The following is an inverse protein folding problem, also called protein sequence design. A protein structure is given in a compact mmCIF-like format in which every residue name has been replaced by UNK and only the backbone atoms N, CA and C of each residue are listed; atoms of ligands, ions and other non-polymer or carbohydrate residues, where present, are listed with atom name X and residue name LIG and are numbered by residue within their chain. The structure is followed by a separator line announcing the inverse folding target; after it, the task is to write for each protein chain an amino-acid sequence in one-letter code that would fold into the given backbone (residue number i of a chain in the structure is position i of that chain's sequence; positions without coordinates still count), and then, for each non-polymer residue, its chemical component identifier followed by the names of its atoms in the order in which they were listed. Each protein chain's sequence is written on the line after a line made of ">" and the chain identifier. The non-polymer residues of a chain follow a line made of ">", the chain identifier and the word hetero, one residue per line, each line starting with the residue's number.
data_IF_097977196583
#
_entry.id   IF_097977196583
#
_cell.length_a   1.000
_cell.length_b   1.000
_cell.length_c   1.000
_cell.angle_alpha   90.00
_cell.angle_beta   90.00
_cell.angle_gamma   90.00
#
_symmetry.space_group_name_H-M   'P 1'
#
loop_
_entity.id
_entity.type
_entity.pdbx_description
1 polymer ?
#
# COMPACT_ATOMS: atom_id res chain seq x y z
N UNK A 1 40.07 55.22 41.34
CA UNK A 1 38.98 55.18 42.30
C UNK A 1 37.38 55.25 41.29
N UNK A 2 38.17 56.15 40.33
CA UNK A 2 36.43 56.55 39.33
C UNK A 2 36.29 55.69 38.65
N UNK A 3 37.23 54.80 37.70
CA UNK A 3 37.11 53.84 37.19
C UNK A 3 35.88 52.93 37.12
N UNK A 4 36.30 52.23 38.62
CA UNK A 4 35.34 51.24 38.84
C UNK A 4 34.40 51.62 39.37
N UNK A 5 33.81 53.00 39.84
CA UNK A 5 32.23 53.15 40.20
C UNK A 5 31.47 53.41 39.03
N UNK A 6 32.18 53.73 37.72
CA UNK A 6 31.34 53.68 36.11
C UNK A 6 31.10 52.20 35.59
N UNK A 7 32.28 50.99 35.90
CA UNK A 7 31.93 49.88 35.11
C UNK A 7 30.90 49.45 35.92
N UNK A 8 30.59 49.77 37.75
CA UNK A 8 29.53 49.08 38.30
C UNK A 8 28.02 49.72 37.93
N UNK A 9 28.45 51.07 37.79
CA UNK A 9 26.46 51.59 36.95
C UNK A 9 26.53 51.53 35.56
N UNK A 10 27.43 50.69 35.06
CA UNK A 10 27.32 49.89 33.19
C UNK A 10 25.98 48.74 33.87
N UNK A 11 26.76 47.77 34.83
CA UNK A 11 26.45 46.61 35.07
C UNK A 11 25.02 46.49 35.44
N UNK A 12 24.61 48.03 36.29
CA UNK A 12 23.91 47.56 37.12
C UNK A 12 22.60 48.45 36.65
N UNK A 13 22.76 48.72 35.18
CA UNK A 13 21.96 49.11 33.96
C UNK A 13 21.74 48.37 32.98
N UNK A 14 22.62 47.11 32.57
CA UNK A 14 22.66 46.08 31.92
C UNK A 14 21.88 44.86 32.74
N UNK A 15 21.73 45.15 33.91
CA UNK A 15 21.19 44.06 34.83
C UNK A 15 19.82 44.78 35.06
N UNK A 16 19.43 46.02 35.06
CA UNK A 16 17.84 46.70 35.32
C UNK A 16 17.57 46.46 33.67
N UNK A 17 18.30 46.35 32.65
CA UNK A 17 17.58 46.01 31.30
C UNK A 17 17.36 44.73 30.60
N UNK A 18 18.42 43.76 31.94
CA UNK A 18 17.95 42.46 31.41
C UNK A 18 16.86 41.95 32.65
N UNK A 19 16.37 42.30 33.60
CA UNK A 19 15.25 42.47 34.64
C UNK A 19 14.11 42.45 33.84
N UNK A 20 14.13 43.67 32.83
CA UNK A 20 12.62 44.34 31.99
C UNK A 20 12.74 43.71 31.32
N UNK A 21 13.74 42.74 30.13
CA UNK A 21 13.33 41.92 29.56
C UNK A 21 12.67 40.49 30.08
N UNK A 22 12.49 40.34 31.04
CA UNK A 22 12.18 38.59 31.12
C UNK A 22 10.25 39.56 31.78
N UNK A 23 9.85 39.54 31.16
CA UNK A 23 8.45 39.53 31.40
C UNK A 23 8.09 38.09 31.31
N UNK A 24 7.26 38.11 32.26
CA UNK A 24 6.60 36.43 32.33
C UNK A 24 5.98 36.12 31.07
N UNK A 25 6.06 35.43 30.29
CA UNK A 25 5.21 34.61 29.37
C UNK A 25 4.38 34.67 30.24
N UNK A 26 2.83 35.00 29.57
CA UNK A 26 1.95 34.52 30.65
C UNK A 26 1.09 33.94 29.95
N UNK A 27 1.53 32.82 30.40
CA UNK A 27 0.67 31.45 29.82
C UNK A 27 -1.07 31.90 30.44
N UNK A 28 -1.68 31.57 29.55
CA UNK A 28 -3.16 32.12 29.14
C UNK A 28 -3.80 30.95 29.77
N UNK A 29 -4.78 30.73 30.59
CA UNK A 29 -4.92 30.01 31.27
C UNK A 29 -6.62 29.35 30.57
N UNK A 30 -7.24 28.57 29.69
CA UNK A 30 -8.35 28.41 29.11
C UNK A 30 -9.18 28.23 30.02
N UNK A 31 -10.84 29.06 29.81
CA UNK A 31 -11.80 29.12 30.58
C UNK A 31 -13.06 29.10 30.07
N UNK A 32 -13.06 29.29 28.96
CA UNK A 32 -14.16 29.02 27.81
C UNK A 32 -13.78 28.55 26.71
N UNK A 33 -14.86 27.88 25.57
CA UNK A 33 -14.51 27.55 24.37
C UNK A 33 -16.04 28.15 23.69
N UNK A 34 -15.56 29.17 23.11
CA UNK A 34 -16.73 29.28 21.86
C UNK A 34 -16.32 28.93 20.60
N UNK A 35 -17.33 28.57 20.04
CA UNK A 35 -18.12 27.79 18.48
C UNK A 35 -18.88 28.72 17.75
N UNK A 36 -17.99 28.81 16.62
CA UNK A 36 -19.10 29.78 15.68
C UNK A 36 -18.99 29.07 14.37
N UNK A 37 -20.01 29.11 13.40
CA UNK A 37 -19.93 28.90 11.88
C UNK A 37 -20.45 27.21 11.42
N UNK A 38 -20.25 26.52 12.87
CA UNK A 38 -21.06 25.00 12.69
C UNK A 38 -22.31 24.95 12.52
N UNK A 39 -23.20 24.09 11.56
CA UNK A 39 -24.66 24.18 11.46
C UNK A 39 -24.82 22.75 11.45
N UNK A 40 -24.33 21.40 10.95
CA UNK A 40 -24.42 20.06 11.01
C UNK A 40 -23.90 19.76 12.28
N UNK A 41 -22.23 19.63 12.96
CA UNK A 41 -21.60 19.40 13.81
C UNK A 41 -22.08 20.22 15.34
N UNK A 42 -22.58 19.63 16.06
CA UNK A 42 -22.89 20.53 17.39
C UNK A 42 -21.45 21.34 17.44
N UNK A 43 -21.93 22.29 18.51
CA UNK A 43 -20.53 23.16 19.17
C UNK A 43 -19.75 21.85 20.37
N UNK A 44 -20.29 21.44 20.74
CA UNK A 44 -19.90 20.15 21.69
C UNK A 44 -19.29 19.05 21.11
N UNK A 45 -19.90 18.73 19.84
CA UNK A 45 -18.91 17.45 19.10
C UNK A 45 -17.49 18.03 18.66
N UNK A 46 -17.48 19.47 18.29
CA UNK A 46 -16.38 20.35 17.52
C UNK A 46 -15.44 20.40 19.00
N UNK A 47 -16.17 20.66 20.13
CA UNK A 47 -15.24 20.52 21.43
C UNK A 47 -14.57 19.16 22.02
N UNK A 48 -14.93 18.14 21.62
CA UNK A 48 -14.76 16.69 22.13
C UNK A 48 -13.54 17.03 20.81
N UNK A 49 -14.25 16.99 19.45
CA UNK A 49 -12.47 17.15 18.24
C UNK A 49 -11.39 17.68 18.34
N UNK A 50 -11.44 18.84 18.82
CA UNK A 50 -10.48 19.40 19.11
C UNK A 50 -9.74 19.10 20.72
N UNK A 51 -10.41 17.99 21.42
CA UNK A 51 -9.48 17.53 22.45
C UNK A 51 -8.94 18.39 23.51
N UNK A 52 -9.68 19.98 23.68
CA UNK A 52 -8.71 20.55 24.56
C UNK A 52 -10.04 20.35 25.31
N UNK A 53 -9.05 20.92 26.54
CA UNK A 53 -9.96 20.68 28.55
C UNK A 53 -9.99 22.18 28.83
N UNK A 54 -10.95 22.57 29.79
CA UNK A 54 -10.44 23.93 30.59
C UNK A 54 -9.73 23.59 31.26
N UNK A 55 -9.07 24.44 31.98
CA UNK A 55 -8.01 25.22 32.63
C UNK A 55 -6.66 24.21 32.22
N UNK A 56 -6.71 24.39 30.88
CA UNK A 56 -5.29 23.80 30.13
C UNK A 56 -4.59 25.23 29.85
N UNK A 57 -3.13 25.37 29.84
CA UNK A 57 -2.54 26.24 29.38
C UNK A 57 -2.46 26.01 27.81
N UNK A 58 -2.70 27.49 27.73
CA UNK A 58 -2.65 26.88 25.49
C UNK A 58 -1.87 28.14 25.22
N UNK A 59 -0.51 27.68 24.53
CA UNK A 59 0.41 28.36 23.58
C UNK A 59 0.45 27.41 22.03
N UNK A 60 1.10 28.81 21.41
CA UNK A 60 1.01 29.17 19.84
C UNK A 60 1.07 27.38 19.32
N UNK A 61 1.70 26.06 20.35
CA UNK A 61 1.82 24.62 19.47
C UNK A 61 0.92 24.00 19.54
N UNK A 62 -0.14 24.24 20.88
CA UNK A 62 -1.06 23.74 21.36
C UNK A 62 -2.44 24.33 20.46
N UNK A 63 -2.28 25.66 19.99
CA UNK A 63 -3.35 26.13 18.80
C UNK A 63 -3.18 25.46 17.22
N UNK A 64 -1.66 25.06 16.99
CA UNK A 64 -1.70 24.42 16.24
C UNK A 64 -2.44 23.05 15.89
N UNK A 65 -1.93 22.22 17.25
CA UNK A 65 -2.35 21.01 17.34
C UNK A 65 -3.80 20.83 17.43
N UNK A 66 -4.44 21.53 17.87
CA UNK A 66 -6.03 21.98 18.03
C UNK A 66 -6.48 22.17 16.34
N UNK A 67 -5.88 23.17 16.03
CA UNK A 67 -6.17 22.83 13.93
C UNK A 67 -5.69 21.67 13.36
N UNK A 68 -4.62 21.09 13.54
CA UNK A 68 -4.58 19.70 12.75
C UNK A 68 -5.34 18.32 13.04
N UNK A 69 -5.89 18.59 14.01
CA UNK A 69 -7.10 17.26 15.01
C UNK A 69 -8.43 18.18 14.30
N UNK A 70 -8.76 19.19 14.48
CA UNK A 70 -9.86 19.65 13.57
C UNK A 70 -9.98 19.35 12.29
N UNK A 71 -8.94 19.55 11.20
CA UNK A 71 -8.71 19.03 10.06
C UNK A 71 -8.83 17.89 9.71
N UNK A 72 -8.03 17.10 10.57
CA UNK A 72 -7.98 15.32 10.33
C UNK A 72 -9.13 14.95 10.69
N UNK A 73 -10.23 15.74 11.09
CA UNK A 73 -11.66 15.15 10.91
C UNK A 73 -12.32 14.24 9.72
N UNK A 74 -12.04 16.11 8.53
CA UNK A 74 -12.48 15.85 7.53
C UNK A 74 -13.62 16.82 7.15
N UNK A 75 -14.57 17.28 8.72
CA UNK A 75 -15.60 17.41 8.56
C UNK A 75 -15.62 19.31 8.24
N UNK A 76 -14.61 19.81 8.12
CA UNK A 76 -14.07 20.63 7.93
C UNK A 76 -13.67 21.30 6.45
N UNK A 77 -14.14 22.45 6.23
CA UNK A 77 -13.31 22.89 4.77
C UNK A 77 -12.63 24.17 5.07
N UNK A 78 -12.42 25.14 6.27
CA UNK A 78 -12.02 26.12 6.56
C UNK A 78 -11.98 26.05 8.46
N UNK A 79 -10.61 25.90 9.07
CA UNK A 79 -10.79 26.20 10.31
C UNK A 79 -9.91 27.69 11.08
N UNK A 80 -10.56 28.12 11.93
CA UNK A 80 -9.96 29.41 12.20
C UNK A 80 -9.86 29.56 13.95
N UNK A 81 -8.57 29.64 14.71
CA UNK A 81 -8.98 29.48 15.52
C UNK A 81 -8.04 30.75 16.49
N UNK A 82 -8.48 31.12 17.61
CA UNK A 82 -7.88 32.86 18.20
C UNK A 82 -7.86 32.33 20.12
N UNK A 83 -7.29 32.74 20.74
CA UNK A 83 -7.15 32.80 22.08
C UNK A 83 -6.78 34.09 22.73
N UNK A 84 -8.19 34.23 22.95
CA UNK A 84 -8.13 35.81 23.96
C UNK A 84 -9.04 35.95 25.10
N UNK A 85 -8.28 36.57 26.11
CA UNK A 85 -9.59 36.46 27.69
C UNK A 85 -9.62 35.80 28.44
N UNK A 86 -8.61 34.72 27.93
CA UNK A 86 -8.58 33.02 28.39
C UNK A 86 -9.95 32.24 27.52
N UNK A 87 -10.55 33.02 26.56
CA UNK A 87 -11.22 32.16 25.38
C UNK A 87 -11.21 31.63 24.23
N UNK A 88 -11.05 30.68 24.43
CA UNK A 88 -10.90 29.87 22.90
C UNK A 88 -12.10 30.00 21.41
N UNK A 89 -11.66 30.75 20.48
CA UNK A 89 -12.96 30.89 19.40
C UNK A 89 -12.44 30.30 18.55
N UNK A 90 -13.22 29.28 17.78
CA UNK A 90 -13.02 28.16 17.01
C UNK A 90 -14.12 28.90 16.13
N UNK A 91 -13.95 29.14 15.15
CA UNK A 91 -15.05 29.10 13.42
C UNK A 91 -14.86 28.15 12.87
N UNK A 92 -15.79 27.84 12.37
CA UNK A 92 -15.55 26.50 11.36
C UNK A 92 -16.22 26.70 9.87
N UNK A 93 -15.98 26.69 8.78
CA UNK A 93 -16.54 26.31 7.56
C UNK A 93 -16.99 25.10 7.63
N UNK A 94 -18.33 24.40 7.26
CA UNK A 94 -18.04 22.54 7.73
C UNK A 94 -17.99 22.33 5.95
N UNK A 95 -17.63 20.99 5.45
CA UNK A 95 -17.54 20.49 4.11
C UNK A 95 -18.93 19.84 3.97
N UNK A 96 -19.54 20.23 2.22
CA UNK A 96 -20.54 19.28 1.91
C UNK A 96 -20.45 17.51 2.89
N UNK A 97 -21.48 17.51 2.67
CA UNK A 97 -21.94 15.46 3.18
C UNK A 97 -22.39 14.87 1.90
N UNK A 98 -22.06 13.98 1.29
CA UNK A 98 -22.18 12.74 0.15
C UNK A 98 -23.52 12.60 0.37
N UNK A 99 -24.61 12.64 -0.06
CA UNK A 99 -25.87 12.18 0.41
C UNK A 99 -26.11 11.05 -0.19
N UNK A 100 -25.54 10.73 -1.85
CA UNK A 100 -25.81 9.48 -2.78
C UNK A 100 -24.10 9.62 -3.31
N UNK A 101 -24.15 8.59 -3.54
CA UNK A 101 -22.89 8.22 -4.25
C UNK A 101 -23.52 7.04 -4.95
N UNK A 102 -23.29 7.13 -6.49
CA UNK A 102 -23.86 5.81 -7.47
C UNK A 102 -22.33 5.79 -8.44
N UNK A 103 -22.44 4.72 -8.88
CA UNK A 103 -21.56 4.01 -9.78
C UNK A 103 -22.85 3.91 -10.87
N UNK A 104 -22.81 4.60 -11.93
CA UNK A 104 -23.53 4.78 -13.14
C UNK A 104 -22.66 3.93 -14.37
N UNK A 105 -23.32 3.40 -15.56
CA UNK A 105 -22.85 2.41 -16.15
C UNK A 105 -22.16 0.91 -15.79
N UNK A 106 -22.35 0.52 -14.42
CA UNK A 106 -21.72 -0.85 -14.14
C UNK A 106 -22.86 -1.33 -13.77
N UNK A 107 -23.01 -2.66 -14.73
CA UNK A 107 -24.59 -3.78 -14.89
C UNK A 107 -23.75 -4.96 -13.68
N UNK A 108 -22.76 -5.36 -13.10
CA UNK A 108 -21.93 -6.37 -12.80
C UNK A 108 -22.12 -6.19 -11.20
N UNK A 109 -23.13 -6.79 -10.62
CA UNK A 109 -22.62 -6.63 -8.96
C UNK A 109 -21.64 -6.88 -8.31
N UNK A 110 -20.67 -7.97 -8.64
CA UNK A 110 -19.30 -8.23 -7.98
C UNK A 110 -18.75 -7.06 -8.23
N UNK A 111 -18.55 -6.33 -9.65
CA UNK A 111 -17.50 -5.19 -9.79
C UNK A 111 -18.28 -4.20 -8.56
N UNK A 112 -19.46 -3.55 -8.78
CA UNK A 112 -19.68 -2.53 -7.87
C UNK A 112 -19.95 -2.84 -6.23
N UNK A 113 -19.92 -4.16 -6.00
CA UNK A 113 -19.77 -4.50 -4.35
C UNK A 113 -18.21 -4.25 -4.08
N UNK A 114 -17.18 -4.34 -5.15
CA UNK A 114 -15.65 -4.05 -4.95
C UNK A 114 -15.19 -2.90 -4.90
N UNK A 115 -15.96 -1.89 -5.83
CA UNK A 115 -15.80 -0.74 -5.61
C UNK A 115 -16.76 0.32 -4.58
N UNK A 116 -17.44 -0.09 -3.88
CA UNK A 116 -18.47 0.23 -3.01
C UNK A 116 -17.45 0.13 -1.70
N UNK A 117 -16.13 -1.03 -1.85
CA UNK A 117 -15.61 -1.29 -0.77
C UNK A 117 -14.06 -0.78 -0.44
N UNK A 118 -13.94 -0.80 -1.74
CA UNK A 118 -12.25 -0.25 -1.64
C UNK A 118 -11.98 1.18 -1.95
N UNK A 119 -13.21 2.00 -2.41
CA UNK A 119 -13.48 3.64 -2.30
C UNK A 119 -13.61 4.11 -1.00
N UNK A 120 -13.12 4.79 -0.50
CA UNK A 120 -12.92 5.85 0.71
C UNK A 120 -13.95 6.78 0.50
N UNK A 121 -14.34 7.19 -0.36
CA UNK A 121 -15.44 7.91 0.22
C UNK A 121 -16.93 7.53 0.07
N UNK A 122 -17.97 8.03 1.22
CA UNK A 122 -18.78 7.03 1.62
C UNK A 122 -20.08 7.97 1.43
N UNK A 123 -21.56 7.60 1.42
CA UNK A 123 -22.79 8.39 1.34
C UNK A 123 -22.43 8.89 2.93
N UNK A 124 -22.68 9.79 3.45
CA UNK A 124 -22.91 10.33 4.97
C UNK A 124 -21.68 10.99 5.84
N UNK A 125 -20.69 10.63 4.32
CA UNK A 125 -19.26 11.19 4.58
C UNK A 125 -19.06 12.79 4.39
N UNK A 126 -17.80 13.40 4.76
CA UNK A 126 -17.88 14.71 4.71
C UNK A 126 -17.09 15.11 2.91
N UNK A 127 -17.21 15.54 2.12
CA UNK A 127 -17.05 15.59 0.90
C UNK A 127 -16.01 16.93 0.72
N UNK A 128 -15.02 15.64 0.29
CA UNK A 128 -13.32 16.57 0.15
C UNK A 128 -13.30 16.32 -1.73
N UNK A 129 -13.36 17.48 -2.35
CA UNK A 129 -12.78 17.80 -3.81
C UNK A 129 -11.40 17.41 -4.25
N UNK A 130 -10.71 17.75 -3.65
CA UNK A 130 -9.47 17.13 -4.03
C UNK A 130 -9.28 15.62 -4.05
N UNK A 131 -9.91 14.90 -3.41
CA UNK A 131 -10.08 13.67 -3.51
C UNK A 131 -10.38 12.56 -4.72
N UNK A 132 -11.42 13.37 -5.18
CA UNK A 132 -12.44 13.11 -6.12
C UNK A 132 -11.47 12.32 -7.57
N UNK A 133 -10.32 13.25 -7.58
CA UNK A 133 -9.36 12.99 -8.99
C UNK A 133 -8.92 11.66 -8.27
N UNK A 134 -8.35 11.35 -7.23
CA UNK A 134 -7.60 10.26 -6.71
C UNK A 134 -8.73 8.86 -6.43
N UNK A 135 -10.13 9.48 -6.40
CA UNK A 135 -11.11 8.05 -6.46
C UNK A 135 -11.36 7.40 -7.86
N UNK A 136 -11.13 8.52 -8.65
CA UNK A 136 -11.54 8.23 -10.25
C UNK A 136 -10.32 7.21 -10.33
N UNK A 137 -9.10 7.65 -10.04
CA UNK A 137 -7.71 6.73 -10.63
C UNK A 137 -7.63 5.27 -9.71
N UNK A 138 -8.11 5.63 -8.54
CA UNK A 138 -8.22 4.42 -8.05
C UNK A 138 -9.46 3.35 -8.11
N UNK A 139 -10.89 3.90 -8.80
CA UNK A 139 -12.01 3.30 -9.86
C UNK A 139 -11.43 2.51 -10.78
N UNK A 140 -10.64 4.00 -11.70
CA UNK A 140 -9.39 3.30 -13.00
C UNK A 140 -9.05 1.76 -12.73
N UNK A 141 -8.25 1.38 -11.74
CA UNK A 141 -7.35 0.56 -11.49
C UNK A 141 -7.86 -0.63 -11.34
N UNK A 142 -9.22 -0.52 -10.45
CA UNK A 142 -9.68 -1.56 -9.91
C UNK A 142 -10.54 -2.33 -11.55
N UNK A 143 -10.87 -1.34 -12.29
CA UNK A 143 -11.81 -2.05 -13.35
C UNK A 143 -10.70 -2.58 -14.24
N UNK A 144 -9.45 -2.05 -14.19
CA UNK A 144 -8.15 -2.50 -15.00
C UNK A 144 -8.04 -3.99 -14.87
N UNK A 145 -7.76 -4.16 -13.20
CA UNK A 145 -7.40 -5.49 -12.37
C UNK A 145 -8.85 -6.16 -12.97
N UNK A 146 -9.97 -6.37 -13.16
CA UNK A 146 -11.11 -6.93 -13.66
C UNK A 146 -10.87 -7.09 -14.89
N UNK A 147 -10.15 -6.49 -15.94
CA UNK A 147 -10.39 -6.84 -17.07
C UNK A 147 -10.60 -5.59 -18.43
N UNK A 148 -10.94 -4.65 -17.37
CA UNK A 148 -11.51 -3.70 -18.80
C UNK A 148 -10.45 -1.92 -18.30
N UNK A 149 -9.50 -2.68 -18.99
CA UNK A 149 -8.35 -1.80 -19.38
C UNK A 149 -8.17 -0.45 -19.99
N UNK A 150 -9.55 -0.15 -20.80
CA UNK A 150 -9.38 1.23 -21.41
C UNK A 150 -11.06 1.24 -21.05
N UNK A 151 -11.43 1.36 -20.00
CA UNK A 151 -12.78 2.18 -18.92
C UNK A 151 -12.27 3.66 -18.87
N UNK A 152 -13.30 4.17 -19.07
CA UNK A 152 -13.18 5.57 -18.60
C UNK A 152 -14.19 6.20 -17.21
N UNK A 153 -13.31 6.93 -16.58
CA UNK A 153 -13.87 7.46 -15.12
C UNK A 153 -14.21 8.85 -15.42
N UNK A 154 -15.39 9.38 -15.05
CA UNK A 154 -15.93 10.58 -15.05
C UNK A 154 -16.94 10.93 -13.90
N UNK A 155 -16.65 11.70 -12.96
CA UNK A 155 -17.08 12.55 -11.92
C UNK A 155 -18.59 13.59 -12.29
N UNK A 156 -19.56 13.17 -11.92
CA UNK A 156 -20.77 14.15 -12.23
C UNK A 156 -21.24 14.93 -10.06
N UNK A 157 -20.99 15.81 -10.06
CA UNK A 157 -21.18 16.56 -8.84
C UNK A 157 -22.62 17.44 -8.80
N UNK A 158 -23.56 17.04 -8.29
CA UNK A 158 -24.67 17.92 -7.80
C UNK A 158 -25.00 18.35 -6.34
N UNK A 159 -24.59 19.83 -6.56
CA UNK A 159 -24.49 20.47 -5.38
C UNK A 159 -26.30 20.82 -4.57
N UNK A 160 -26.60 20.17 -4.16
CA UNK A 160 -28.19 20.35 -3.08
C UNK A 160 -28.12 21.24 -2.55
N UNK A 161 -29.28 22.27 -2.32
CA UNK A 161 -29.55 23.61 -1.49
C UNK A 161 -29.35 23.38 -0.25
N UNK A 162 -29.52 22.12 -0.11
CA UNK A 162 -29.00 21.71 1.82
C UNK A 162 -27.72 21.84 1.96
N UNK A 163 -26.64 22.21 1.04
CA UNK A 163 -25.53 21.74 1.01
C UNK A 163 -24.64 20.22 1.22
N UNK A 164 -25.51 19.48 0.97
CA UNK A 164 -25.51 18.46 -0.06
C UNK A 164 -25.16 18.36 -1.11
N UNK A 165 -24.27 16.92 -1.41
CA UNK A 165 -23.87 16.43 -2.95
C UNK A 165 -24.11 15.40 -3.01
N UNK A 166 -24.21 14.82 -4.34
CA UNK A 166 -24.62 13.87 -4.99
C UNK A 166 -23.41 13.43 -5.54
N UNK A 167 -22.69 12.47 -5.69
CA UNK A 167 -21.44 12.09 -6.38
C UNK A 167 -21.98 10.72 -6.93
N UNK A 168 -21.43 11.09 -8.22
CA UNK A 168 -22.31 9.76 -9.53
C UNK A 168 -21.26 9.74 -10.52
N UNK A 169 -20.10 8.63 -9.90
CA UNK A 169 -19.00 8.36 -10.91
C UNK A 169 -19.52 7.57 -12.16
N UNK A 170 -19.72 8.54 -13.23
CA UNK A 170 -19.84 7.67 -14.88
C UNK A 170 -19.18 6.95 -15.27
N UNK A 171 -18.82 5.53 -15.82
CA UNK A 171 -18.35 4.77 -15.84
C UNK A 171 -18.62 3.73 -17.39
N UNK A 172 -17.64 4.51 -18.13
CA UNK A 172 -17.89 3.56 -19.64
C UNK A 172 -16.95 2.38 -19.63
N UNK A 173 -17.38 1.59 -19.19
CA UNK A 173 -16.14 -0.14 -19.00
C UNK A 173 -15.81 -0.46 -20.23
N UNK A 174 -16.27 -0.01 -21.74
CA UNK A 174 -15.72 -0.76 -22.98
C UNK A 174 -15.94 -2.59 -22.64
N UNK A 175 -15.16 -2.78 -23.53
CA UNK A 175 -14.90 -3.83 -23.79
C UNK A 175 -13.65 -4.87 -22.49
N UNK A 176 -13.60 -6.20 -22.14
CA UNK A 176 -12.19 -6.77 -21.53
C UNK A 176 -11.06 -7.15 -22.64
N UNK A 177 -10.16 -6.29 -22.46
CA UNK A 177 -8.78 -6.65 -22.84
C UNK A 177 -8.47 -7.82 -23.23
N UNK A 178 -8.16 -8.62 -23.93
CA UNK A 178 -7.60 -9.81 -24.49
C UNK A 178 -6.39 -9.78 -24.74
N UNK A 179 -5.94 -11.17 -24.41
CA UNK A 179 -4.41 -11.82 -24.45
C UNK A 179 -4.59 -12.28 -26.11
N UNK A 180 -4.03 -11.87 -27.32
CA UNK A 180 -4.13 -12.65 -28.27
C UNK A 180 -3.04 -13.25 -28.61
N UNK A 181 -1.82 -13.15 -28.08
CA UNK A 181 -0.53 -13.49 -28.20
C UNK A 181 0.46 -13.71 -26.85
N UNK A 182 1.14 -14.68 -26.69
CA UNK A 182 2.10 -14.87 -25.64
C UNK A 182 3.21 -15.37 -26.28
N UNK A 183 4.16 -14.30 -26.05
CA UNK A 183 5.80 -14.39 -26.72
C UNK A 183 6.82 -14.15 -25.46
N UNK A 184 7.50 -15.38 -25.74
CA UNK A 184 9.07 -15.53 -24.75
C UNK A 184 9.77 -15.30 -25.48
N UNK A 185 11.06 -14.19 -25.26
CA UNK A 185 11.94 -13.34 -25.82
C UNK A 185 13.49 -13.66 -24.63
N UNK A 186 14.34 -13.63 -25.05
CA UNK A 186 15.97 -13.81 -24.58
C UNK A 186 16.42 -14.85 -24.84
N UNK A 187 17.20 -15.12 -23.70
CA UNK A 187 17.75 -15.96 -23.35
C UNK A 187 16.95 -17.12 -22.62
N UNK A 188 16.19 -17.86 -23.24
CA UNK A 188 14.94 -18.54 -22.62
C UNK A 188 15.25 -20.58 -22.67
N UNK A 189 16.58 -20.92 -23.37
CA UNK A 189 17.08 -21.92 -23.39
C UNK A 189 15.71 -23.13 -23.49
N UNK A 190 14.85 -23.07 -23.15
CA UNK A 190 13.64 -23.70 -23.45
C UNK A 190 12.35 -23.50 -24.09
N UNK A 191 11.82 -24.69 -24.82
CA UNK A 191 10.46 -24.01 -26.31
C UNK A 191 9.64 -23.48 -26.05
N UNK A 192 8.77 -22.43 -26.35
CA UNK A 192 7.95 -21.75 -26.19
C UNK A 192 6.73 -22.64 -25.75
N UNK A 193 6.65 -23.66 -26.65
CA UNK A 193 5.21 -24.63 -26.00
C UNK A 193 5.66 -25.32 -25.08
N UNK A 194 6.33 -25.49 -24.34
CA UNK A 194 6.49 -26.16 -22.91
C UNK A 194 6.16 -25.15 -21.87
N UNK A 195 6.94 -23.47 -22.06
CA UNK A 195 6.47 -22.55 -21.74
C UNK A 195 5.05 -21.87 -21.65
N UNK A 196 4.56 -22.03 -22.28
CA UNK A 196 2.91 -21.80 -22.22
C UNK A 196 2.12 -22.63 -21.31
N UNK A 197 2.93 -24.09 -21.47
CA UNK A 197 2.10 -24.78 -20.26
C UNK A 197 2.29 -24.55 -18.74
N UNK A 198 3.52 -23.73 -18.24
CA UNK A 198 3.68 -23.65 -17.36
C UNK A 198 2.81 -22.33 -16.65
N UNK A 199 2.51 -21.21 -17.23
CA UNK A 199 2.10 -20.32 -17.27
C UNK A 199 0.68 -20.63 -17.56
N UNK A 200 -0.48 -19.52 -16.51
CA UNK A 200 -1.97 -19.52 -16.12
C UNK A 200 -2.26 -18.87 -17.21
N UNK A 201 -2.35 -17.68 -17.47
CA UNK A 201 -2.06 -16.89 -18.64
C UNK A 201 -2.58 -17.52 -20.25
N UNK A 202 -3.40 -17.24 -20.98
CA UNK A 202 -4.26 -18.20 -22.38
C UNK A 202 -4.31 -17.11 -23.70
N UNK A 203 -3.71 -17.31 -24.36
CA UNK A 203 -4.35 -16.97 -25.97
C UNK A 203 -5.78 -16.83 -25.79
N UNK A 204 -6.64 -15.97 -26.27
CA UNK A 204 -7.93 -15.67 -26.64
C UNK A 204 -7.84 -16.68 -28.08
N UNK A 205 -8.89 -17.77 -28.42
CA UNK A 205 -8.90 -18.53 -29.21
C UNK A 205 -10.51 -18.76 -29.50
N UNK A 206 -11.03 -18.68 -30.79
CA UNK A 206 -12.75 -18.74 -31.23
C UNK A 206 -13.66 -20.01 -30.27
N UNK A 207 -12.48 -21.34 -29.78
CA UNK A 207 -13.19 -22.13 -29.19
C UNK A 207 -12.84 -22.29 -27.94
N UNK A 208 -12.43 -21.08 -26.86
CA UNK A 208 -12.28 -20.95 -25.67
C UNK A 208 -13.10 -19.89 -25.16
N UNK A 209 -14.24 -20.05 -25.73
CA UNK A 209 -15.16 -18.43 -24.74
C UNK A 209 -15.05 -18.94 -23.96
N UNK A 210 -15.60 -19.69 -22.88
CA UNK A 210 -15.88 -19.81 -21.52
C UNK A 210 -14.43 -19.12 -20.44
N UNK A 211 -13.09 -19.36 -21.41
CA UNK A 211 -12.26 -19.76 -20.19
C UNK A 211 -11.69 -17.86 -19.57
N UNK A 212 -12.10 -17.58 -18.55
CA UNK A 212 -11.37 -16.06 -18.18
C UNK A 212 -9.98 -15.94 -18.31
N UNK A 213 -9.15 -16.87 -18.46
CA UNK A 213 -7.40 -16.74 -18.33
C UNK A 213 -6.67 -15.85 -19.65
N UNK A 214 -8.07 -16.14 -20.71
CA UNK A 214 -7.74 -15.00 -22.03
C UNK A 214 -7.82 -13.54 -21.78
N UNK A 215 -8.54 -13.06 -20.57
CA UNK A 215 -8.38 -11.51 -20.33
C UNK A 215 -7.10 -11.23 -20.06
N UNK A 216 -7.11 -10.11 -20.18
CA UNK A 216 -5.33 -9.73 -19.31
C UNK A 216 -5.77 -8.99 -17.74
N UNK A 217 -4.56 -9.30 -16.90
CA UNK A 217 -5.16 -9.39 -15.43
C UNK A 217 -3.82 -9.61 -15.03
N UNK A 218 -3.05 -8.42 -14.16
CA UNK A 218 -2.18 -8.22 -13.95
C UNK A 218 -1.58 -8.84 -12.69
N UNK A 219 -2.25 -9.28 -12.04
CA UNK A 219 -2.12 -10.00 -10.82
C UNK A 219 -1.75 -11.69 -11.43
N UNK A 220 -2.07 -12.11 -12.36
CA UNK A 220 -1.76 -13.32 -13.26
C UNK A 220 -0.64 -13.09 -14.09
N UNK A 221 -0.42 -11.88 -14.73
CA UNK A 221 0.92 -12.32 -14.90
C UNK A 221 2.20 -12.08 -13.86
N UNK A 222 2.06 -11.71 -12.76
CA UNK A 222 3.38 -11.54 -11.62
C UNK A 222 2.99 -13.81 -11.12
N UNK A 223 1.71 -13.99 -11.16
CA UNK A 223 1.76 -15.12 -10.73
C UNK A 223 2.38 -16.02 -12.26
N UNK A 224 2.22 -15.88 -13.53
CA UNK A 224 3.09 -16.31 -14.34
C UNK A 224 4.49 -16.44 -14.12
N UNK A 225 4.86 -14.94 -14.19
CA UNK A 225 6.23 -14.78 -13.81
C UNK A 225 6.69 -15.76 -12.48
N UNK A 226 6.35 -15.50 -11.57
CA UNK A 226 6.58 -16.99 -10.76
C UNK A 226 6.66 -18.11 -10.85
N UNK A 227 5.71 -18.68 -11.88
CA UNK A 227 5.74 -20.34 -12.35
C UNK A 227 6.90 -20.59 -13.41
N UNK A 228 6.89 -19.55 -14.14
CA UNK A 228 8.08 -19.51 -15.11
C UNK A 228 9.35 -19.53 -14.07
N UNK A 229 9.69 -18.89 -13.30
CA UNK A 229 11.16 -18.49 -12.55
C UNK A 229 10.97 -19.96 -12.14
N UNK A 230 10.25 -20.51 -11.10
CA UNK A 230 10.01 -21.55 -10.77
C UNK A 230 10.24 -22.88 -10.99
N UNK A 231 9.41 -22.78 -12.40
CA UNK A 231 9.88 -23.90 -13.48
C UNK A 231 11.88 -23.69 -14.13
N UNK A 232 12.19 -22.40 -14.55
CA UNK A 232 13.77 -22.54 -14.65
C UNK A 232 14.58 -23.41 -13.59
N UNK A 233 14.28 -22.84 -12.28
CA UNK A 233 15.18 -22.82 -11.10
C UNK A 233 15.11 -24.67 -11.22
N UNK A 234 13.32 -25.09 -11.24
CA UNK A 234 13.41 -26.99 -11.06
C UNK A 234 14.11 -27.83 -12.48
N UNK A 235 14.48 -27.45 -13.69
CA UNK A 235 15.37 -27.60 -14.66
C UNK A 235 16.95 -27.03 -14.54
N UNK A 236 17.74 -26.71 -13.32
CA UNK A 236 18.70 -26.50 -13.39
C UNK A 236 18.85 -25.04 -13.19
N UNK A 237 18.10 -24.52 -13.79
CA UNK A 237 18.45 -22.52 -14.17
C UNK A 237 18.46 -21.92 -13.18
N UNK A 238 19.44 -21.62 -12.00
CA UNK A 238 19.33 -21.71 -10.71
C UNK A 238 19.59 -19.40 -10.53
N UNK A 239 20.27 -19.61 -11.66
CA UNK A 239 20.31 -17.47 -11.76
C UNK A 239 19.35 -17.38 -12.97
N UNK A 240 18.24 -18.17 -13.19
CA UNK A 240 17.65 -17.60 -14.04
C UNK A 240 16.42 -16.90 -13.54
N UNK A 241 16.16 -15.52 -14.55
CA UNK A 241 15.72 -14.42 -14.37
C UNK A 241 14.54 -14.07 -15.23
N UNK A 242 13.02 -13.54 -15.21
CA UNK A 242 12.55 -12.59 -15.38
C UNK A 242 12.98 -11.54 -15.46
N UNK A 243 13.24 -11.28 -16.89
CA UNK A 243 13.98 -9.50 -16.66
C UNK A 243 12.90 -8.59 -16.59
N UNK A 244 11.50 -8.46 -17.85
CA UNK A 244 10.46 -8.01 -17.57
C UNK A 244 9.55 -8.81 -18.31
N UNK A 245 8.45 -8.55 -18.01
CA UNK A 245 7.08 -9.19 -18.14
C UNK A 245 5.81 -7.95 -18.87
N UNK A 246 5.82 -7.97 -19.80
CA UNK A 246 4.84 -6.51 -20.16
C UNK A 246 3.80 -7.18 -21.16
N UNK A 247 2.71 -5.93 -21.13
CA UNK A 247 1.46 -5.72 -22.52
C UNK A 247 1.89 -5.00 -23.02
N UNK A 248 1.70 -5.73 -24.45
CA UNK A 248 1.79 -4.49 -25.89
C UNK A 248 0.66 -4.49 -26.25
N UNK A 249 -0.55 -3.04 -26.27
CA UNK A 249 -1.23 -3.10 -27.42
C UNK A 249 -1.17 -3.60 -28.93
N UNK A 250 -1.72 -4.67 -29.50
CA UNK A 250 -1.44 -5.04 -30.40
C UNK A 250 -2.66 -4.73 -31.85
N UNK A 251 -4.01 -4.04 -30.87
CA UNK A 251 -4.93 -3.70 -31.73
C UNK A 251 -6.32 -3.30 -30.63
N UNK A 252 -7.21 -3.05 -30.97
CA UNK A 252 -8.68 -2.58 -30.10
C UNK A 252 -8.68 -3.55 -29.07
N UNK A 253 -8.71 -3.41 -27.60
CA UNK A 253 -8.43 -4.48 -26.85
C UNK A 253 -7.56 -5.92 -26.58
N UNK A 254 -6.75 -5.94 -27.26
CA UNK A 254 -6.24 -6.98 -27.70
C UNK A 254 -4.62 -6.48 -27.42
N UNK A 255 -4.40 -7.56 -26.71
CA UNK A 255 -2.77 -7.15 -26.15
C UNK A 255 -1.87 -8.36 -26.61
N UNK A 256 -0.70 -8.27 -26.57
CA UNK A 256 0.80 -9.27 -26.54
C UNK A 256 1.33 -9.41 -25.82
N UNK A 257 1.17 -10.35 -24.65
CA UNK A 257 1.90 -10.45 -23.44
C UNK A 257 3.26 -11.33 -23.76
N UNK A 258 4.54 -10.39 -23.60
CA UNK A 258 5.90 -10.43 -23.31
C UNK A 258 6.79 -10.78 -22.21
N UNK A 259 7.26 -11.93 -22.27
CA UNK A 259 7.83 -12.07 -21.02
C UNK A 259 9.61 -12.45 -21.74
N UNK A 260 10.46 -11.34 -21.21
CA UNK A 260 12.33 -11.04 -21.56
C UNK A 260 12.53 -12.54 -20.30
N UNK A 261 12.87 -13.65 -20.87
CA UNK A 261 13.34 -14.35 -19.77
C UNK A 261 15.16 -14.16 -19.81
N UNK A 262 15.78 -14.57 -19.00
CA UNK A 262 17.34 -14.84 -18.73
C UNK A 262 17.70 -16.28 -18.19
N UNK A 263 18.36 -17.03 -18.98
CA UNK A 263 18.21 -18.72 -18.28
C UNK A 263 18.99 -19.01 -17.38
N UNK A 264 20.42 -18.34 -18.39
CA UNK A 264 21.71 -18.47 -17.55
C UNK A 264 22.49 -19.69 -17.78
N UNK A 265 22.98 -20.13 -16.61
CA UNK A 265 23.37 -20.93 -17.47
C UNK A 265 23.29 -22.36 -15.99
N UNK A 266 23.28 -23.54 -16.83
CA UNK A 266 22.37 -24.70 -16.15
C UNK A 266 23.89 -25.31 -14.82
N UNK A 267 23.01 -25.79 -13.67
CA UNK A 267 23.75 -25.81 -12.77
C UNK A 267 23.36 -27.54 -12.37
N UNK A 268 24.18 -28.01 -11.53
CA UNK A 268 24.59 -29.22 -11.02
C UNK A 268 24.12 -29.18 -9.68
N UNK A 269 23.97 -30.57 -8.64
CA UNK A 269 24.07 -30.81 -7.51
C UNK A 269 26.07 -30.91 -7.23
N UNK A 270 26.38 -30.30 -6.94
CA UNK A 270 28.02 -30.36 -6.17
C UNK A 270 28.10 -31.13 -4.81
N UNK A 271 29.16 -31.38 -4.07
CA UNK A 271 29.04 -31.93 -2.80
C UNK A 271 28.03 -31.02 -1.86
N UNK A 272 27.55 -31.94 -0.92
CA UNK A 272 26.72 -31.44 0.37
C UNK A 272 27.42 -31.81 1.56
N UNK A 273 27.41 -30.50 2.16
CA UNK A 273 28.00 -30.28 4.04
C UNK A 273 26.31 -30.00 4.56
N UNK A 274 26.18 -31.34 5.74
CA UNK A 274 25.10 -30.82 6.45
C UNK A 274 25.90 -30.37 7.72
N UNK A 275 26.18 -29.22 8.20
CA UNK A 275 26.61 -28.72 9.51
C UNK A 275 25.33 -28.85 10.52
N UNK A 276 25.78 -29.69 11.60
CA UNK A 276 24.77 -29.51 12.41
C UNK A 276 24.95 -29.28 14.02
N UNK A 277 24.07 -28.24 15.06
CA UNK A 277 24.62 -28.60 16.02
C UNK A 277 25.16 -29.40 17.24
N UNK A 278 25.72 -28.85 18.10
CA UNK A 278 26.53 -29.61 18.76
C UNK A 278 25.60 -31.19 19.53
N UNK A 279 24.40 -30.78 19.68
CA UNK A 279 23.81 -31.67 20.82
C UNK A 279 22.74 -32.25 19.99
N UNK A 280 22.61 -32.63 18.29
CA UNK A 280 22.32 -33.05 17.17
C UNK A 280 23.09 -34.32 16.93
N UNK A 281 22.20 -35.62 16.58
CA UNK A 281 23.42 -37.00 16.51
C UNK A 281 23.33 -36.74 15.16
N UNK A 282 24.47 -37.52 14.29
CA UNK A 282 24.67 -37.48 12.79
C UNK A 282 23.44 -38.98 12.56
N UNK A 283 23.60 -39.84 13.18
CA UNK A 283 22.57 -40.79 12.88
C UNK A 283 21.30 -40.13 12.55
N UNK A 284 20.71 -39.37 13.62
CA UNK A 284 19.09 -38.95 13.34
C UNK A 284 19.31 -38.70 11.18
N UNK A 285 20.45 -38.06 11.15
CA UNK A 285 20.45 -37.86 9.53
C UNK A 285 20.83 -38.37 8.38
N UNK A 286 20.83 -39.86 9.40
CA UNK A 286 22.31 -40.68 7.83
C UNK A 286 20.54 -41.21 6.90
N UNK A 287 19.83 -40.69 6.75
CA UNK A 287 18.86 -40.79 5.07
C UNK A 287 19.21 -39.34 4.72
N UNK A 288 19.14 -38.11 5.33
CA UNK A 288 19.62 -37.23 4.99
C UNK A 288 21.00 -37.32 4.04
N UNK A 289 21.65 -37.64 4.22
CA UNK A 289 23.16 -37.87 4.04
C UNK A 289 22.99 -38.97 2.51
N UNK A 290 22.41 -40.13 2.67
CA UNK A 290 21.61 -41.13 1.86
C UNK A 290 21.09 -40.19 0.18
N UNK A 291 20.37 -39.34 0.39
CA UNK A 291 19.51 -38.59 -0.12
C UNK A 291 20.47 -37.65 -1.15
N UNK A 292 21.04 -36.67 -0.23
CA UNK A 292 22.51 -36.16 -0.99
C UNK A 292 23.14 -36.64 -1.73
N UNK A 293 23.85 -37.89 -1.34
CA UNK A 293 24.80 -38.43 -2.45
C UNK A 293 24.38 -38.94 -3.75
N UNK A 294 22.89 -39.58 -3.72
CA UNK A 294 22.15 -39.52 -4.92
C UNK A 294 21.80 -38.61 -5.63
N UNK A 295 21.85 -37.23 -5.31
CA UNK A 295 22.11 -36.05 -5.91
C UNK A 295 23.48 -35.54 -6.79
N UNK A 296 24.20 -35.60 -5.97
CA UNK A 296 25.34 -35.33 -6.63
C UNK A 296 25.92 -35.43 -8.07
N UNK A 297 26.30 -34.51 -8.73
CA UNK A 297 25.89 -34.46 -10.31
C UNK A 297 24.64 -34.06 -10.98
N UNK A 298 23.33 -34.66 -10.69
CA UNK A 298 22.19 -34.44 -10.93
C UNK A 298 22.20 -33.19 -11.29
N UNK A 299 20.84 -32.64 -12.31
CA UNK A 299 20.38 -31.65 -12.20
C UNK A 299 20.09 -30.50 -11.06
N UNK A 300 20.54 -29.30 -10.76
CA UNK A 300 19.82 -28.75 -9.91
C UNK A 300 18.24 -28.57 -10.16
N UNK A 301 17.45 -28.70 -9.05
CA UNK A 301 16.27 -28.09 -8.77
C UNK A 301 16.05 -27.64 -7.54
N UNK A 302 15.67 -26.50 -7.64
CA UNK A 302 14.83 -25.99 -6.37
C UNK A 302 13.83 -26.85 -5.18
N UNK A 303 12.98 -27.38 -6.20
CA UNK A 303 12.16 -28.52 -5.66
C UNK A 303 13.05 -29.34 -4.85
N UNK A 304 14.09 -30.30 -5.02
CA UNK A 304 15.03 -30.78 -4.61
C UNK A 304 15.05 -30.45 -3.40
N UNK A 305 15.86 -29.78 -3.61
CA UNK A 305 16.48 -28.74 -2.26
C UNK A 305 15.55 -28.39 -1.05
N UNK A 306 13.75 -27.37 -1.55
CA UNK A 306 12.76 -27.98 -0.33
C UNK A 306 12.58 -28.88 -0.09
N UNK A 307 12.66 -30.49 -0.42
CA UNK A 307 11.89 -31.63 -0.03
C UNK A 307 13.37 -32.31 1.21
N UNK A 308 14.76 -31.57 0.87
CA UNK A 308 15.57 -32.00 1.93
C UNK A 308 15.88 -30.93 2.78
N UNK A 309 14.96 -29.87 2.80
CA UNK A 309 15.30 -28.57 3.85
C UNK A 309 13.88 -29.03 4.96
N UNK A 310 12.42 -29.58 4.01
CA UNK A 310 11.37 -29.84 4.72
C UNK A 310 11.15 -31.39 5.67
N UNK A 311 12.68 -31.85 5.32
CA UNK A 311 12.88 -33.13 5.39
C UNK A 311 13.91 -33.57 6.69
N UNK A 312 14.56 -32.81 6.76
CA UNK A 312 15.55 -32.01 8.19
C UNK A 312 14.76 -31.65 9.10
N UNK A 313 14.17 -30.65 8.75
CA UNK A 313 12.85 -29.87 9.58
C UNK A 313 11.90 -31.11 10.50
N UNK A 314 11.60 -32.12 9.67
CA UNK A 314 10.78 -33.39 10.02
C UNK A 314 11.35 -34.56 10.97
N UNK A 315 12.69 -34.38 10.67
CA UNK A 315 13.97 -35.19 11.44
C UNK A 315 13.91 -34.38 12.78
N UNK A 316 14.14 -33.10 13.18
CA UNK A 316 14.83 -32.37 14.25
C UNK A 316 13.17 -32.24 14.93
N UNK A 317 12.08 -31.79 14.24
CA UNK A 317 10.68 -32.28 15.26
C UNK A 317 10.38 -33.26 15.66
N UNK A 318 10.72 -34.64 14.70
CA UNK A 318 11.02 -35.72 15.63
C UNK A 318 11.50 -36.41 16.97
N UNK A 319 12.62 -35.77 16.54
CA UNK A 319 13.58 -35.83 17.90
C UNK A 319 13.59 -34.93 19.01
N UNK A 320 12.11 -33.83 18.82
CA UNK A 320 12.46 -32.85 20.23
C UNK A 320 13.52 -31.13 20.10
N UNK A 321 14.52 -31.56 18.65
CA UNK A 321 14.95 -30.49 18.73
C UNK A 321 14.39 -29.09 19.06
N UNK A 322 15.35 -28.09 20.04
CA UNK A 322 14.70 -26.85 20.50
C UNK A 322 14.83 -25.82 19.04
N UNK A 323 15.74 -25.58 18.39
CA UNK A 323 15.83 -24.98 17.62
C UNK A 323 15.96 -25.33 15.48
N UNK A 324 14.75 -25.19 15.51
CA UNK A 324 14.76 -25.82 13.79
C UNK A 324 14.75 -24.49 12.64
N UNK A 325 16.03 -24.63 11.99
CA UNK A 325 15.87 -23.28 11.10
C UNK A 325 17.06 -24.26 9.79
N UNK A 326 16.44 -25.17 9.21
CA UNK A 326 17.35 -25.90 8.20
C UNK A 326 17.42 -24.84 7.15
N UNK A 327 18.43 -23.78 6.09
CA UNK A 327 18.79 -23.44 5.65
C UNK A 327 20.07 -23.90 4.38
N UNK A 328 20.36 -23.53 3.21
CA UNK A 328 21.02 -23.53 2.32
C UNK A 328 21.79 -22.18 2.25
N UNK A 329 22.74 -22.38 2.07
CA UNK A 329 24.12 -21.21 1.51
C UNK A 329 24.05 -21.73 0.09
#
# INVERSE_FOLDING_TARGET
>A
MYKITNIMKIIFKLLIIFILIALPAHSAILKKIEVNGNQRVSSETIKIFSEVKINTDLDSNSLNEILKKLYSTNFFKDVSIKFENNILYISVEENPIIQVLKFDGVKNKRILEVLTNQIEMKEKSPFIEVNVKNEEKKISNILRTNGYYFSKVNTNLVRNENKTINLIFNIELGEKAYIKKISFIGDKKIKDSKLRKIIISEEAKFWKFVSSRKYLDINRIDLDTKLLLNYYKNKGYFNAAIESSSAKIVDDNQFELIFNINAGQKYYFGNFDLILPPDYTQESFEKIFKVQKKLEGETYSLNKVKKILDEIDQIALSKEYEFINAKYK
#
